data_IF_414803791017
#
_entry.id   IF_414803791017
#
_cell.length_a   1.000
_cell.length_b   1.000
_cell.length_c   1.000
_cell.angle_alpha   90.00
_cell.angle_beta   90.00
_cell.angle_gamma   90.00
#
_symmetry.space_group_name_H-M   'P 1'
#
loop_
_entity.id
_entity.type
_entity.pdbx_description
1 polymer ?
#
# COMPACT_ATOMS: atom_id res chain seq x y z
N UNK A 1 -38.54 -3.18 48.35
CA UNK A 1 -37.29 -3.31 49.49
C UNK A 1 -36.21 -2.85 48.12
N UNK A 2 -35.31 -1.95 48.13
CA UNK A 2 -34.22 -1.70 47.27
C UNK A 2 -33.23 -2.62 47.80
N UNK A 3 -32.53 -3.33 47.06
CA UNK A 3 -30.98 -3.69 46.92
C UNK A 3 -30.06 -2.96 45.98
N UNK A 4 -29.14 -1.87 46.69
CA UNK A 4 -28.39 -1.67 45.39
C UNK A 4 -26.91 -2.43 45.82
N UNK A 5 -25.82 -2.44 44.90
CA UNK A 5 -24.49 -3.09 44.58
C UNK A 5 -24.09 -2.15 43.55
N UNK A 6 -22.96 -1.47 44.00
CA UNK A 6 -22.13 -0.86 43.31
C UNK A 6 -21.11 -2.12 42.92
N UNK A 7 -20.78 -2.54 41.21
CA UNK A 7 -19.71 -2.75 40.95
C UNK A 7 -18.63 -1.74 40.35
N UNK A 8 -17.82 -1.17 40.42
CA UNK A 8 -16.99 -0.58 39.81
C UNK A 8 -16.15 -1.07 37.84
N UNK A 9 -16.48 -0.46 37.10
CA UNK A 9 -15.65 -0.93 35.86
C UNK A 9 -14.10 -0.99 36.11
N UNK A 10 -13.50 -2.18 36.23
CA UNK A 10 -11.92 -1.79 36.07
C UNK A 10 -11.40 -2.11 34.59
N UNK A 11 -10.66 -0.58 34.69
CA UNK A 11 -9.83 -0.38 33.65
C UNK A 11 -8.54 -1.48 33.32
N UNK A 12 -8.56 -2.01 32.40
CA UNK A 12 -7.29 -2.53 31.66
C UNK A 12 -6.15 -1.99 31.41
N UNK A 13 -5.19 -1.86 32.42
CA UNK A 13 -3.79 -1.23 31.63
C UNK A 13 -3.12 -2.18 31.05
N UNK A 14 -2.47 -1.76 29.95
CA UNK A 14 -1.90 -2.67 28.96
C UNK A 14 -0.26 -2.12 29.99
N UNK A 15 0.05 -3.41 30.26
CA UNK A 15 1.64 -3.14 30.41
C UNK A 15 2.66 -3.57 29.27
N UNK A 16 3.91 -2.92 29.17
CA UNK A 16 4.09 -3.41 28.06
C UNK A 16 5.38 -4.46 28.27
N UNK A 17 5.67 -5.59 27.61
CA UNK A 17 6.69 -6.78 28.30
C UNK A 17 7.84 -6.09 27.73
N UNK A 18 8.43 -6.16 28.98
CA UNK A 18 10.14 -6.01 28.73
C UNK A 18 11.03 -6.89 28.32
N UNK A 19 11.91 -6.76 27.89
CA UNK A 19 12.72 -8.04 26.52
C UNK A 19 14.02 -7.99 27.87
N UNK A 20 14.22 -9.16 28.79
CA UNK A 20 14.57 -9.58 29.98
C UNK A 20 15.81 -10.90 29.50
N UNK A 21 16.78 -10.84 28.87
CA UNK A 21 17.87 -10.99 28.35
C UNK A 21 18.54 -11.41 29.73
N UNK A 22 18.52 -13.03 30.22
CA UNK A 22 19.59 -13.45 30.82
C UNK A 22 19.68 -14.73 31.84
N UNK A 23 20.55 -15.69 30.72
CA UNK A 23 22.02 -16.24 31.46
C UNK A 23 22.05 -17.56 32.20
N UNK A 24 22.11 -18.67 32.14
CA UNK A 24 22.73 -19.52 33.22
C UNK A 24 23.11 -20.56 32.34
N UNK A 25 24.85 -20.62 32.66
CA UNK A 25 25.81 -21.88 33.13
C UNK A 25 26.38 -22.54 32.09
N UNK A 26 27.01 -23.02 31.68
CA UNK A 26 28.67 -22.34 31.19
C UNK A 26 29.31 -23.13 30.65
N UNK A 27 31.07 -22.53 30.55
CA UNK A 27 32.59 -23.06 30.59
C UNK A 27 32.97 -23.53 29.25
N UNK A 28 33.50 -22.77 28.92
CA UNK A 28 34.97 -22.86 27.99
C UNK A 28 35.15 -22.23 26.68
N UNK A 29 36.34 -21.69 26.32
CA UNK A 29 37.19 -21.05 26.95
C UNK A 29 38.03 -19.94 25.92
N UNK A 30 39.09 -18.76 26.64
CA UNK A 30 39.75 -18.19 26.30
C UNK A 30 40.12 -17.02 24.98
N UNK A 31 40.14 -15.96 24.40
CA UNK A 31 41.55 -15.42 25.31
C UNK A 31 40.82 -13.72 24.95
N UNK A 32 41.34 -13.17 25.84
CA UNK A 32 41.68 -11.27 26.36
C UNK A 32 40.75 -10.69 25.46
N UNK A 33 40.45 -10.22 26.65
CA UNK A 33 39.47 -8.47 26.63
C UNK A 33 40.34 -7.36 26.33
N UNK A 34 39.85 -6.04 26.61
CA UNK A 34 40.18 -5.16 25.87
C UNK A 34 40.86 -4.05 26.89
N UNK A 35 41.45 -2.49 26.80
CA UNK A 35 41.29 -1.69 27.76
C UNK A 35 41.49 -0.40 26.51
N UNK A 36 40.38 0.97 26.62
CA UNK A 36 40.31 1.99 27.37
C UNK A 36 41.86 3.00 27.18
N UNK A 37 41.30 4.51 27.25
CA UNK A 37 40.26 5.60 27.15
C UNK A 37 41.04 6.48 27.34
N UNK A 38 40.45 7.75 26.76
CA UNK A 38 41.06 9.05 27.07
C UNK A 38 42.17 9.62 26.50
N UNK A 39 42.59 10.92 26.30
CA UNK A 39 41.94 12.44 25.97
C UNK A 39 43.01 13.18 25.78
N UNK A 40 42.63 14.55 25.27
CA UNK A 40 43.65 15.98 25.57
C UNK A 40 44.57 15.88 25.18
N UNK A 41 45.32 17.00 24.24
CA UNK A 41 46.13 17.84 24.41
C UNK A 41 47.42 17.95 24.55
N UNK A 42 47.99 18.72 23.72
CA UNK A 42 49.27 19.85 23.30
C UNK A 42 50.59 19.53 24.38
N UNK A 43 51.81 19.52 24.10
CA UNK A 43 52.27 20.88 23.66
C UNK A 43 53.97 20.09 23.62
N UNK A 44 54.98 21.14 22.73
CA UNK A 44 56.35 21.37 22.47
C UNK A 44 57.36 20.34 23.04
N UNK A 45 58.25 19.87 22.54
CA UNK A 45 59.38 20.81 21.64
C UNK A 45 60.83 20.35 21.21
N UNK A 46 61.76 20.66 20.35
CA UNK A 46 62.41 21.12 20.05
C UNK A 46 63.49 20.06 20.66
N UNK A 47 64.67 19.84 19.29
CA UNK A 47 66.09 19.22 19.41
C UNK A 47 66.59 19.68 18.03
N UNK A 48 66.92 20.66 18.44
CA UNK A 48 67.86 21.18 17.13
C UNK A 48 69.68 20.23 17.23
N UNK A 49 69.75 19.81 15.59
CA UNK A 49 71.25 20.41 15.63
C UNK A 49 71.59 20.07 14.39
N UNK A 50 71.96 22.08 13.70
CA UNK A 50 72.70 22.21 13.17
C UNK A 50 73.70 21.20 11.75
N UNK A 51 73.99 21.44 10.78
CA UNK A 51 74.76 20.49 9.90
C UNK A 51 74.69 21.00 8.27
N UNK A 52 75.63 22.18 8.00
CA UNK A 52 76.46 22.63 6.54
C UNK A 52 75.76 23.30 5.53
N UNK A 53 76.11 23.89 5.27
CA UNK A 53 76.12 25.10 3.94
C UNK A 53 76.11 24.41 2.76
N UNK A 54 75.79 24.78 1.21
CA UNK A 54 75.88 25.32 -0.03
C UNK A 54 75.98 24.56 -1.13
N UNK A 55 74.79 24.78 -1.77
CA UNK A 55 74.59 25.26 -3.22
C UNK A 55 74.21 24.30 -4.05
N UNK A 56 73.80 24.06 -5.38
CA UNK A 56 72.97 25.45 -6.01
C UNK A 56 71.37 24.60 -5.87
N UNK A 57 70.86 25.95 -5.81
CA UNK A 57 68.96 26.10 -6.15
C UNK A 57 68.89 25.59 -7.63
N UNK A 58 68.49 24.10 -7.40
CA UNK A 58 67.67 23.43 -8.78
C UNK A 58 66.08 24.45 -8.89
N UNK A 59 66.37 25.64 -9.84
CA UNK A 59 64.70 26.20 -9.74
C UNK A 59 63.92 25.46 -10.62
N UNK A 60 63.22 25.38 -10.18
CA UNK A 60 61.79 24.56 -10.21
C UNK A 60 60.60 25.20 -11.35
N UNK A 61 60.22 24.79 -12.31
CA UNK A 61 59.54 25.53 -13.20
C UNK A 61 58.62 25.71 -12.92
N UNK A 62 58.10 26.97 -12.68
CA UNK A 62 56.32 27.18 -12.15
C UNK A 62 55.69 26.54 -13.69
N UNK A 63 54.71 25.79 -13.37
CA UNK A 63 54.09 25.85 -14.34
C UNK A 63 53.55 26.54 -14.95
N UNK A 64 53.49 27.65 -15.87
CA UNK A 64 53.08 29.10 -16.46
C UNK A 64 51.18 28.97 -15.82
N UNK A 65 50.99 29.51 -15.39
CA UNK A 65 49.56 29.89 -14.88
C UNK A 65 48.67 30.24 -15.79
N UNK A 66 48.95 30.77 -16.73
CA UNK A 66 48.43 31.10 -18.25
C UNK A 66 48.00 29.74 -19.20
N UNK A 67 48.67 28.67 -18.62
CA UNK A 67 48.35 27.30 -19.83
C UNK A 67 47.34 26.87 -18.84
N UNK A 68 47.38 26.48 -17.56
CA UNK A 68 46.07 26.17 -16.65
C UNK A 68 44.91 26.49 -17.11
N UNK A 69 45.09 27.99 -17.22
CA UNK A 69 44.12 28.90 -17.16
C UNK A 69 43.49 28.62 -18.58
N UNK A 70 43.87 28.72 -19.77
CA UNK A 70 43.84 28.27 -20.91
C UNK A 70 42.95 27.45 -21.45
N UNK A 71 43.68 26.07 -20.76
CA UNK A 71 43.12 24.57 -20.75
C UNK A 71 42.40 24.92 -20.10
N UNK A 72 41.87 25.33 -19.02
CA UNK A 72 40.67 25.22 -18.11
C UNK A 72 39.07 25.50 -19.25
N UNK A 73 39.75 27.01 -19.68
CA UNK A 73 38.66 27.83 -20.92
C UNK A 73 38.24 26.96 -21.87
N UNK A 74 39.39 26.28 -22.85
CA UNK A 74 39.28 25.15 -23.43
C UNK A 74 38.57 24.17 -23.20
N UNK A 75 38.43 23.48 -22.08
CA UNK A 75 37.28 22.00 -21.44
C UNK A 75 36.40 22.95 -21.03
N UNK A 76 36.36 24.16 -20.06
CA UNK A 76 34.56 24.42 -19.97
C UNK A 76 34.00 24.49 -21.38
N UNK A 77 34.42 25.32 -22.28
CA UNK A 77 34.30 25.45 -24.02
C UNK A 77 33.65 24.23 -24.23
N UNK A 78 34.41 23.28 -24.30
CA UNK A 78 34.59 21.97 -25.35
C UNK A 78 32.92 21.15 -24.15
N UNK A 79 33.14 21.04 -22.74
CA UNK A 79 32.08 20.48 -22.18
C UNK A 79 30.68 21.77 -22.31
N UNK A 80 30.62 22.90 -22.65
CA UNK A 80 29.37 23.75 -22.93
C UNK A 80 28.79 23.50 -24.28
N UNK A 81 29.69 23.06 -25.22
CA UNK A 81 29.07 22.75 -26.70
C UNK A 81 28.54 21.09 -26.69
N UNK A 82 29.47 19.83 -25.74
CA UNK A 82 28.74 19.09 -25.73
C UNK A 82 27.67 18.95 -24.72
N UNK A 83 27.07 19.72 -24.11
CA UNK A 83 26.09 20.21 -23.53
C UNK A 83 24.96 20.65 -24.25
N UNK A 84 25.51 21.79 -25.18
CA UNK A 84 24.44 22.47 -26.04
C UNK A 84 24.17 21.19 -27.16
N UNK A 85 25.07 20.43 -27.61
CA UNK A 85 24.99 19.23 -28.26
C UNK A 85 23.97 18.23 -27.86
N UNK A 86 24.51 17.69 -26.92
CA UNK A 86 23.34 16.87 -26.19
C UNK A 86 21.76 17.53 -25.70
N UNK A 87 21.37 18.72 -25.50
CA UNK A 87 20.21 19.16 -25.60
C UNK A 87 19.86 19.55 -27.09
N UNK A 88 20.55 20.02 -27.61
CA UNK A 88 19.82 20.34 -29.14
C UNK A 88 18.97 18.56 -29.73
N UNK A 89 19.99 17.83 -29.38
CA UNK A 89 19.77 16.49 -30.02
C UNK A 89 18.83 15.79 -29.04
N UNK A 90 18.64 16.33 -27.62
CA UNK A 90 17.21 15.96 -26.89
C UNK A 90 16.02 17.00 -27.48
N UNK A 91 15.82 17.81 -27.89
CA UNK A 91 15.25 18.97 -28.35
C UNK A 91 14.68 17.91 -29.74
N UNK A 92 15.24 17.96 -30.33
CA UNK A 92 15.34 17.33 -32.20
C UNK A 92 14.50 15.94 -32.31
N UNK A 93 15.13 15.33 -31.34
CA UNK A 93 14.31 13.80 -30.95
C UNK A 93 13.23 13.83 -30.17
N UNK A 94 12.96 14.54 -29.83
CA UNK A 94 11.37 14.94 -28.68
C UNK A 94 10.72 15.83 -29.75
N UNK A 95 11.21 16.83 -30.55
CA UNK A 95 10.15 17.64 -31.92
C UNK A 95 9.68 16.13 -32.65
N UNK A 96 10.65 15.37 -33.41
CA UNK A 96 10.59 14.18 -34.07
C UNK A 96 9.91 13.09 -33.29
N UNK A 97 9.60 12.57 -32.32
CA UNK A 97 8.70 11.95 -31.56
C UNK A 97 7.36 12.83 -31.29
N UNK A 98 7.23 14.04 -30.85
CA UNK A 98 5.92 14.65 -31.27
C UNK A 98 5.36 14.48 -32.72
N UNK A 99 5.98 14.68 -33.86
CA UNK A 99 5.71 14.66 -35.04
C UNK A 99 4.95 13.56 -35.84
N UNK A 100 5.75 12.70 -35.33
CA UNK A 100 5.94 10.86 -35.80
C UNK A 100 4.77 10.47 -35.23
N UNK A 101 3.95 10.92 -33.43
CA UNK A 101 3.10 10.27 -32.89
C UNK A 101 2.27 11.15 -32.78
N UNK A 102 1.48 12.11 -33.87
CA UNK A 102 0.20 12.80 -32.95
C UNK A 102 -0.52 12.12 -31.92
N UNK A 103 -0.38 12.02 -30.47
CA UNK A 103 -1.25 12.22 -29.68
C UNK A 103 -2.30 12.65 -30.16
N UNK A 104 -3.18 11.64 -30.40
CA UNK A 104 -4.33 12.23 -31.29
C UNK A 104 -5.04 12.17 -29.82
N UNK A 105 -5.17 13.20 -29.76
CA UNK A 105 -5.86 13.90 -28.42
C UNK A 105 -7.23 14.37 -29.15
N UNK A 106 -7.84 13.35 -30.30
CA UNK A 106 -9.47 13.42 -30.10
C UNK A 106 -9.71 14.05 -28.71
N UNK A 107 -10.33 15.23 -29.21
CA UNK A 107 -11.04 16.37 -28.36
C UNK A 107 -12.91 15.28 -28.68
N UNK A 108 -12.56 14.20 -27.78
CA UNK A 108 -14.13 13.85 -27.58
C UNK A 108 -14.21 15.11 -27.53
N UNK A 109 -16.07 15.11 -27.08
CA UNK A 109 -16.81 16.06 -26.65
C UNK A 109 -16.23 15.93 -25.36
N UNK A 110 -15.96 17.79 -24.38
CA UNK A 110 -15.93 17.27 -22.91
C UNK A 110 -17.21 16.30 -22.88
N UNK A 111 -17.97 15.43 -22.75
CA UNK A 111 -18.83 14.96 -21.67
C UNK A 111 -17.88 15.41 -20.21
N UNK A 112 -18.71 16.11 -19.53
CA UNK A 112 -18.28 16.56 -18.00
C UNK A 112 -17.79 15.29 -17.61
N UNK A 113 -16.22 15.81 -17.45
CA UNK A 113 -15.65 14.24 -16.04
C UNK A 113 -17.14 13.69 -15.29
N UNK A 114 -17.58 12.85 -15.64
CA UNK A 114 -18.26 12.25 -14.83
C UNK A 114 -17.57 12.06 -13.41
N UNK A 115 -18.29 12.72 -11.98
CA UNK A 115 -17.23 12.40 -11.31
C UNK A 115 -18.02 11.57 -10.30
N UNK A 116 -16.74 10.39 -10.50
CA UNK A 116 -17.47 9.00 -9.31
C UNK A 116 -16.91 9.51 -7.89
N UNK A 117 -17.86 9.33 -6.97
CA UNK A 117 -17.74 9.14 -6.07
C UNK A 117 -17.04 7.65 -5.30
N UNK A 118 -16.11 7.75 -4.77
CA UNK A 118 -15.02 6.57 -4.36
C UNK A 118 -15.44 6.45 -2.80
N UNK A 119 -15.52 5.18 -2.85
CA UNK A 119 -15.28 4.50 -1.18
C UNK A 119 -14.40 3.41 -1.08
N UNK A 120 -13.82 3.44 -0.13
CA UNK A 120 -12.99 1.98 0.52
C UNK A 120 -13.90 1.26 1.40
N UNK A 121 -13.89 0.17 1.61
CA UNK A 121 -14.60 -0.93 2.73
C UNK A 121 -14.34 -0.25 3.79
N UNK A 122 -15.00 -0.23 5.02
CA UNK A 122 -15.70 0.19 6.21
C UNK A 122 -15.30 -0.86 7.03
N UNK A 123 -15.54 -2.66 6.24
CA UNK A 123 -15.60 -2.81 7.29
C UNK A 123 -15.04 -4.53 6.49
N UNK A 124 -14.05 -5.33 6.82
CA UNK A 124 -13.97 -6.65 5.77
C UNK A 124 -13.44 -7.96 7.13
N UNK A 125 -14.24 -8.78 6.71
CA UNK A 125 -14.17 -9.79 7.29
C UNK A 125 -13.94 -11.16 6.57
N UNK A 126 -13.21 -12.02 7.10
CA UNK A 126 -12.48 -13.89 6.55
C UNK A 126 -13.39 -14.32 6.74
N UNK A 127 -13.70 -15.36 5.63
CA UNK A 127 -14.52 -16.44 6.20
C UNK A 127 -14.15 -17.45 5.87
N UNK A 128 -13.47 -18.67 6.46
CA UNK A 128 -13.36 -19.83 5.73
C UNK A 128 -14.29 -20.70 5.86
N UNK A 129 -14.26 -21.79 4.37
CA UNK A 129 -15.12 -22.96 4.22
C UNK A 129 -14.75 -24.24 5.05
N UNK A 130 -13.38 -24.43 5.42
CA UNK A 130 -12.33 -25.04 5.96
C UNK A 130 -13.07 -25.46 7.39
N UNK A 131 -12.66 -24.49 8.19
CA UNK A 131 -13.25 -23.80 9.60
C UNK A 131 -14.37 -23.25 9.71
N UNK A 132 -15.09 -23.92 9.61
CA UNK A 132 -16.38 -22.99 9.29
C UNK A 132 -17.47 -22.41 10.64
N UNK A 133 -16.68 -22.89 11.72
CA UNK A 133 -17.04 -22.03 12.92
C UNK A 133 -16.04 -20.98 13.33
N UNK A 134 -15.01 -20.90 12.62
CA UNK A 134 -13.81 -20.29 13.41
C UNK A 134 -14.26 -18.96 12.60
N UNK A 135 -13.91 -17.87 13.08
CA UNK A 135 -14.31 -16.33 13.49
C UNK A 135 -12.95 -15.49 13.64
N UNK A 136 -12.99 -14.53 12.42
CA UNK A 136 -11.67 -13.78 12.40
C UNK A 136 -11.60 -12.60 12.48
N UNK A 137 -13.18 -12.15 12.89
CA UNK A 137 -13.20 -10.76 13.13
C UNK A 137 -13.17 -10.05 11.82
N UNK A 138 -13.46 -8.30 12.10
CA UNK A 138 -13.35 -7.62 11.30
C UNK A 138 -11.77 -6.56 11.58
N UNK A 139 -10.93 -7.44 10.24
CA UNK A 139 -9.95 -6.74 9.96
C UNK A 139 -9.50 -5.78 8.87
N UNK A 140 -8.38 -5.49 8.65
CA UNK A 140 -7.97 -4.91 7.03
C UNK A 140 -7.16 -5.78 6.12
N UNK A 141 -7.20 -7.09 6.38
CA UNK A 141 -6.70 -7.85 5.64
C UNK A 141 -7.40 -8.42 5.09
N UNK A 142 -7.20 -8.56 3.56
CA UNK A 142 -8.25 -9.29 2.23
C UNK A 142 -7.30 -10.46 1.88
N UNK A 143 -8.27 -11.26 1.87
CA UNK A 143 -7.74 -13.14 1.65
C UNK A 143 -9.14 -13.49 1.20
N UNK A 144 -8.20 -14.08 0.00
CA UNK A 144 -9.53 -14.58 -1.21
C UNK A 144 -9.01 -15.72 -1.82
N UNK A 145 -9.21 -16.75 -1.73
CA UNK A 145 -9.02 -18.21 -2.07
C UNK A 145 -10.13 -19.16 -2.67
N UNK A 146 -9.55 -20.36 -3.00
CA UNK A 146 -10.98 -21.52 -2.94
C UNK A 146 -11.48 -21.89 -2.02
N UNK A 147 -10.70 -21.56 -0.75
CA UNK A 147 -11.50 -22.07 0.27
C UNK A 147 -12.06 -21.44 1.50
N UNK A 148 -11.94 -19.93 1.10
CA UNK A 148 -11.67 -18.62 2.44
C UNK A 148 -11.90 -17.49 1.37
N UNK A 149 -13.38 -16.99 1.85
CA UNK A 149 -14.09 -15.59 0.93
C UNK A 149 -13.40 -14.51 1.95
N UNK A 150 -13.84 -13.11 1.43
CA UNK A 150 -13.59 -12.12 2.06
C UNK A 150 -15.07 -11.68 2.35
N UNK A 151 -15.39 -10.57 2.82
CA UNK A 151 -16.65 -9.55 3.01
C UNK A 151 -16.05 -8.57 3.39
N UNK A 152 -16.92 -7.86 2.48
CA UNK A 152 -16.72 -5.94 2.23
C UNK A 152 -17.79 -5.60 2.52
N UNK A 153 -17.98 -4.45 3.34
CA UNK A 153 -19.14 -3.50 2.88
C UNK A 153 -18.32 -1.91 2.97
N UNK A 154 -18.79 -1.55 1.69
CA UNK A 154 -18.33 -0.45 1.24
C UNK A 154 -19.92 0.49 1.53
N UNK A 155 -19.44 1.83 2.22
CA UNK A 155 -19.95 2.57 2.18
C UNK A 155 -20.65 3.66 1.16
N UNK A 156 -22.59 3.65 1.33
CA UNK A 156 -22.78 4.72 -0.08
C UNK A 156 -23.17 6.26 0.61
N UNK A 157 -22.61 7.33 -0.35
CA UNK A 157 -23.25 8.70 0.03
C UNK A 157 -24.76 8.44 0.34
N UNK A 158 -24.78 9.36 0.87
CA UNK A 158 -26.16 9.43 1.59
C UNK A 158 -27.12 10.03 0.54
N UNK A 159 -26.97 10.62 -0.58
CA UNK A 159 -27.36 10.66 -1.92
C UNK A 159 -27.58 9.38 -2.42
N UNK A 160 -26.73 9.14 -2.55
CA UNK A 160 -26.67 7.40 -3.08
C UNK A 160 -28.31 6.93 -2.51
N UNK A 161 -28.47 6.39 -4.49
CA UNK A 161 -30.22 5.79 -4.34
C UNK A 161 -30.34 5.39 -5.56
N UNK A 162 -32.10 5.79 -5.87
CA UNK A 162 -32.85 5.54 -7.14
C UNK A 162 -31.93 6.56 -8.22
N UNK A 163 -31.19 5.66 -9.29
CA UNK A 163 -31.13 6.27 -10.17
C UNK A 163 -29.43 6.58 -10.23
N UNK A 164 -28.31 6.19 -9.08
CA UNK A 164 -27.44 6.14 -9.09
C UNK A 164 -26.76 4.55 -9.55
N UNK A 165 -25.82 4.81 -10.30
CA UNK A 165 -24.73 3.44 -11.03
C UNK A 165 -23.84 3.40 -10.02
N UNK A 166 -23.48 2.44 -9.40
CA UNK A 166 -22.37 1.52 -8.98
C UNK A 166 -21.57 0.75 -9.67
N UNK A 167 -20.14 0.84 -9.35
CA UNK A 167 -19.19 -0.89 -9.74
C UNK A 167 -18.32 -0.65 -8.90
N UNK A 168 -17.43 -1.82 -8.98
CA UNK A 168 -16.56 -2.55 -7.97
C UNK A 168 -15.63 -2.02 -8.58
N UNK A 169 -14.15 -1.81 -8.16
CA UNK A 169 -12.62 -1.11 -9.06
C UNK A 169 -11.51 -2.35 -8.15
N UNK A 170 -10.65 -2.95 -8.41
CA UNK A 170 -9.64 -3.53 -8.46
C UNK A 170 -8.78 -2.07 -8.65
N UNK A 171 -7.89 -1.36 -7.74
CA UNK A 171 -6.53 -0.27 -8.12
C UNK A 171 -5.37 -1.42 -7.55
N UNK A 172 -4.73 -1.57 -8.78
CA UNK A 172 -3.30 -2.53 -8.94
C UNK A 172 -2.44 -1.81 -7.99
N UNK A 173 -1.56 -2.40 -6.94
CA UNK A 173 -0.47 -1.41 -6.49
C UNK A 173 0.71 -0.72 -7.83
N UNK A 174 1.17 0.30 -7.84
CA UNK A 174 1.92 1.18 -8.82
C UNK A 174 3.29 0.15 -8.78
N UNK A 175 3.62 0.05 -9.52
CA UNK A 175 4.94 -0.94 -9.94
C UNK A 175 6.08 -0.91 -9.08
N UNK A 176 6.26 0.58 -9.11
CA UNK A 176 7.78 0.89 -8.72
C UNK A 176 7.45 1.07 -6.93
N UNK A 177 6.34 1.36 -6.59
CA UNK A 177 6.23 1.34 -4.97
C UNK A 177 6.53 0.51 -4.02
N UNK A 178 6.98 0.79 -3.15
CA UNK A 178 7.06 -0.37 -1.85
C UNK A 178 5.97 -1.07 -1.23
N UNK A 179 4.75 -0.57 -1.51
CA UNK A 179 3.44 -1.54 -1.94
C UNK A 179 3.16 -2.44 -2.69
N UNK A 180 3.81 -2.47 -3.63
CA UNK A 180 4.08 -3.62 -4.48
C UNK A 180 4.24 -4.75 -4.39
N UNK A 181 4.70 -5.18 -2.99
CA UNK A 181 4.82 -6.36 -2.66
C UNK A 181 4.38 -6.88 -1.03
N UNK A 182 3.42 -5.62 -1.09
CA UNK A 182 2.15 -5.89 -0.05
C UNK A 182 1.16 -7.16 -0.49
N UNK A 183 1.47 -6.75 -1.62
CA UNK A 183 0.27 -8.00 -2.50
C UNK A 183 1.07 -9.17 -2.53
N UNK A 184 0.20 -10.45 -2.11
CA UNK A 184 0.60 -11.55 -2.59
C UNK A 184 -0.58 -12.06 -3.63
N UNK A 185 -0.08 -12.61 -4.73
CA UNK A 185 -0.85 -13.46 -5.40
C UNK A 185 -0.74 -15.11 -5.85
N UNK A 186 -1.21 -16.01 -5.89
CA UNK A 186 -0.62 -17.24 -6.84
C UNK A 186 -1.65 -17.73 -7.50
N UNK A 187 -1.46 -18.73 -8.29
CA UNK A 187 -2.22 -18.90 -9.24
C UNK A 187 -3.40 -18.34 -10.29
N UNK A 188 -4.13 -18.49 -10.68
CA UNK A 188 -4.99 -17.85 -11.93
C UNK A 188 -6.08 -16.50 -11.12
N UNK A 189 -5.64 -15.63 -10.92
CA UNK A 189 -6.78 -14.45 -10.14
C UNK A 189 -7.08 -13.51 -11.18
N UNK A 190 -7.22 -13.94 -12.49
CA UNK A 190 -8.51 -13.38 -13.17
C UNK A 190 -9.64 -13.29 -13.23
N UNK A 191 -10.35 -14.27 -12.48
CA UNK A 191 -11.53 -14.65 -12.14
C UNK A 191 -12.24 -14.41 -10.88
N UNK A 192 -11.73 -12.97 -10.41
CA UNK A 192 -12.57 -12.84 -8.90
C UNK A 192 -14.32 -12.46 -8.68
N UNK A 193 -14.85 -13.28 -8.44
CA UNK A 193 -16.05 -13.24 -8.18
C UNK A 193 -16.51 -11.99 -7.23
N UNK A 194 -17.60 -10.96 -7.61
CA UNK A 194 -17.96 -10.16 -6.69
C UNK A 194 -19.98 -10.68 -6.34
N UNK A 195 -20.20 -11.12 -5.52
CA UNK A 195 -21.30 -10.98 -4.91
C UNK A 195 -21.77 -10.53 -3.80
N UNK A 196 -23.35 -9.86 -4.30
CA UNK A 196 -23.91 -8.85 -3.29
C UNK A 196 -24.64 -9.95 -2.39
N UNK A 197 -24.68 -9.41 -0.95
CA UNK A 197 -25.21 -10.26 -0.31
C UNK A 197 -26.31 -9.71 0.50
N UNK A 198 -27.56 -10.29 0.68
CA UNK A 198 -29.02 -9.68 0.42
C UNK A 198 -29.76 -10.23 1.88
N UNK A 199 -29.32 -10.68 2.98
CA UNK A 199 -30.16 -11.39 4.47
C UNK A 199 -28.86 -11.99 5.20
N UNK A 200 -28.77 -11.64 6.58
CA UNK A 200 -28.31 -12.75 7.14
C UNK A 200 -29.21 -13.75 7.22
N UNK A 201 -28.26 -15.22 7.68
CA UNK A 201 -28.78 -16.48 7.64
C UNK A 201 -29.55 -16.30 8.68
N UNK A 202 -30.90 -16.81 8.71
CA UNK A 202 -31.94 -16.71 9.98
C UNK A 202 -32.19 -18.13 10.45
N UNK A 203 -30.86 -18.12 11.30
CA UNK A 203 -30.90 -19.32 12.35
C UNK A 203 -30.97 -19.02 13.97
N UNK A 204 -31.38 -18.22 13.87
CA UNK A 204 -32.17 -17.87 15.30
C UNK A 204 -33.49 -17.61 15.62
N UNK A 205 -33.81 -18.76 16.09
CA UNK A 205 -35.67 -18.98 16.17
C UNK A 205 -36.33 -18.08 16.77
N UNK A 206 -35.77 -16.47 17.36
CA UNK A 206 -35.92 -15.93 18.33
C UNK A 206 -35.90 -14.37 18.20
N UNK A 207 -35.91 -14.13 16.68
CA UNK A 207 -36.16 -12.58 16.17
C UNK A 207 -37.52 -12.60 15.28
N UNK A 208 -38.10 -12.54 16.01
CA UNK A 208 -39.59 -11.58 15.49
C UNK A 208 -39.39 -10.23 16.09
N UNK A 209 -39.54 -9.48 15.02
CA UNK A 209 -39.55 -7.92 15.16
C UNK A 209 -37.98 -6.91 14.67
N UNK A 210 -37.65 -7.18 13.75
CA UNK A 210 -36.68 -5.87 13.11
C UNK A 210 -36.58 -6.68 11.55
N UNK A 211 -36.55 -5.99 10.75
CA UNK A 211 -36.00 -6.50 9.11
C UNK A 211 -34.45 -6.27 9.33
N UNK A 212 -33.90 -7.75 9.63
CA UNK A 212 -32.53 -7.67 9.70
C UNK A 212 -31.49 -7.04 8.14
N UNK A 213 -31.32 -6.00 7.74
CA UNK A 213 -31.02 -5.16 7.23
C UNK A 213 -29.61 -5.21 7.08
N UNK A 214 -28.72 -5.73 6.24
CA UNK A 214 -27.17 -5.67 6.05
C UNK A 214 -26.19 -4.94 7.03
N UNK A 215 -26.84 -3.74 6.87
CA UNK A 215 -26.51 -2.42 8.04
C UNK A 215 -26.12 -3.04 9.09
N UNK A 216 -27.26 -3.74 10.10
CA UNK A 216 -27.00 -4.19 11.25
C UNK A 216 -26.09 -5.42 11.64
N UNK A 217 -25.22 -5.99 10.73
CA UNK A 217 -24.90 -7.43 11.03
C UNK A 217 -23.43 -7.08 11.79
N UNK A 218 -23.45 -7.80 12.50
CA UNK A 218 -22.62 -8.27 13.38
C UNK A 218 -21.01 -8.68 12.99
N UNK A 219 -20.21 -7.96 12.80
CA UNK A 219 -19.02 -8.35 11.40
C UNK A 219 -17.88 -9.16 12.43
N UNK A 220 -18.00 -9.11 14.06
CA UNK A 220 -17.56 -9.69 14.51
C UNK A 220 -17.77 -11.09 14.55
N UNK A 221 -19.02 -11.56 15.16
CA UNK A 221 -19.30 -13.16 14.89
C UNK A 221 -19.52 -13.82 13.64
N UNK A 222 -19.20 -13.14 12.36
CA UNK A 222 -19.48 -13.72 11.12
C UNK A 222 -18.15 -15.14 11.05
N UNK A 223 -19.25 -16.19 10.64
CA UNK A 223 -18.51 -17.42 10.32
C UNK A 223 -19.17 -18.01 8.91
N UNK A 224 -18.43 -18.80 8.31
CA UNK A 224 -18.90 -19.59 7.13
C UNK A 224 -20.46 -20.56 7.38
N UNK A 225 -20.64 -20.40 8.30
CA UNK A 225 -22.02 -21.48 8.82
C UNK A 225 -22.84 -20.39 9.49
N UNK A 226 -22.87 -18.64 9.40
CA UNK A 226 -23.58 -17.89 9.88
C UNK A 226 -23.49 -16.87 8.54
N UNK A 227 -22.65 -16.94 7.19
CA UNK A 227 -22.44 -16.28 6.03
C UNK A 227 -24.09 -15.71 6.19
N UNK A 228 -24.33 -14.42 5.45
CA UNK A 228 -25.53 -14.06 4.64
C UNK A 228 -25.41 -14.72 3.22
N UNK A 229 -26.74 -15.20 3.10
CA UNK A 229 -27.30 -15.22 1.64
C UNK A 229 -26.78 -14.67 0.45
N UNK A 230 -26.29 -15.09 -0.72
CA UNK A 230 -25.56 -14.24 -1.70
C UNK A 230 -26.96 -13.81 -2.34
N UNK A 231 -26.98 -12.64 -3.17
CA UNK A 231 -27.94 -12.66 -4.27
C UNK A 231 -26.92 -12.56 -5.38
N UNK A 232 -27.28 -11.56 -5.95
CA UNK A 232 -26.98 -11.41 -7.05
C UNK A 232 -25.33 -11.61 -7.96
N UNK A 233 -24.75 -12.04 -8.24
CA UNK A 233 -23.17 -11.77 -9.00
C UNK A 233 -23.46 -10.67 -9.71
N UNK A 234 -22.20 -9.69 -8.82
CA UNK A 234 -22.40 -8.16 -9.91
C UNK A 234 -21.39 -8.25 -10.47
N UNK A 235 -20.18 -8.62 -10.64
CA UNK A 235 -19.49 -9.32 -11.71
C UNK A 235 -18.30 -9.91 -11.97
N UNK A 236 -16.96 -9.88 -12.37
CA UNK A 236 -15.75 -10.41 -12.39
C UNK A 236 -14.74 -9.81 -12.78
N UNK A 237 -13.88 -9.67 -11.81
CA UNK A 237 -12.66 -8.99 -11.17
C UNK A 237 -11.18 -9.86 -11.46
N UNK A 238 -10.55 -9.15 -12.86
CA UNK A 238 -9.10 -9.67 -13.21
C UNK A 238 -8.24 -8.65 -12.92
N UNK A 239 -7.99 -9.31 -11.32
CA UNK A 239 -6.65 -8.96 -10.46
C UNK A 239 -4.88 -8.35 -11.26
N UNK A 240 -4.94 -8.89 -12.24
CA UNK A 240 -3.54 -9.09 -13.20
C UNK A 240 -3.67 -8.50 -14.28
N UNK A 241 -5.06 -7.36 -14.40
CA UNK A 241 -5.11 -6.44 -15.53
C UNK A 241 -4.56 -5.07 -14.49
N UNK A 242 -3.88 -3.82 -15.71
CA UNK A 242 -3.28 -2.85 -14.93
C UNK A 242 -3.74 -1.80 -15.45
N UNK A 243 -3.91 -0.99 -15.07
CA UNK A 243 -3.68 -0.29 -14.08
C UNK A 243 -4.68 -0.97 -12.91
N UNK A 244 -6.04 -0.58 -13.21
CA UNK A 244 -7.33 -0.89 -13.06
C UNK A 244 -8.00 -2.10 -13.90
N UNK A 245 -8.84 -2.62 -12.80
CA UNK A 245 -10.40 -3.46 -13.58
C UNK A 245 -11.21 -3.16 -12.43
N UNK A 246 -12.60 -3.03 -13.36
CA UNK A 246 -13.74 -2.72 -12.86
C UNK A 246 -14.71 -3.46 -13.44
N UNK A 247 -15.99 -3.44 -12.50
CA UNK A 247 -16.91 -4.57 -13.17
C UNK A 247 -17.72 -3.59 -14.03
N UNK A 248 -18.64 -4.31 -14.08
CA UNK A 248 -19.63 -3.56 -14.90
C UNK A 248 -20.49 -2.49 -14.13
N UNK A 249 -21.10 -2.11 -14.82
CA UNK A 249 -22.18 -1.04 -13.90
C UNK A 249 -23.61 -1.68 -13.44
N UNK A 250 -24.35 -1.34 -11.97
CA UNK A 250 -24.96 -1.97 -11.55
C UNK A 250 -25.65 -0.74 -10.65
N UNK A 251 -26.96 -1.36 -10.65
CA UNK A 251 -27.84 -0.06 -9.85
C UNK A 251 -27.47 -0.58 -8.11
N UNK A 252 -26.87 0.81 -7.78
CA UNK A 252 -26.83 0.70 -6.42
C UNK A 252 -27.85 0.60 -5.66
N UNK A 253 -27.50 -0.18 -4.33
CA UNK A 253 -29.16 -0.52 -3.30
C UNK A 253 -29.60 0.97 -2.86
N UNK A 254 -31.12 0.67 -3.12
CA UNK A 254 -31.74 1.30 -2.50
C UNK A 254 -32.35 1.11 -0.91
N UNK A 255 -32.35 2.32 -0.37
CA UNK A 255 -33.08 2.46 1.31
C UNK A 255 -31.91 1.54 2.23
N UNK A 256 -30.44 1.32 1.46
CA UNK A 256 -29.48 1.26 2.54
C UNK A 256 -28.41 1.89 2.64
N UNK A 257 -27.80 2.23 3.43
CA UNK A 257 -26.32 3.05 3.89
C UNK A 257 -24.83 2.42 3.11
N UNK A 258 -25.17 1.09 2.72
CA UNK A 258 -23.66 0.31 2.25
C UNK A 258 -24.25 -1.05 1.56
N UNK A 259 -23.11 -1.36 1.07
CA UNK A 259 -23.24 -2.32 -0.32
C UNK A 259 -22.14 -3.19 0.47
N UNK A 260 -23.07 -4.53 0.69
CA UNK A 260 -22.14 -5.83 1.48
C UNK A 260 -22.08 -6.90 -0.01
N UNK A 261 -20.53 -7.39 0.33
CA UNK A 261 -20.20 -8.04 -1.00
C UNK A 261 -19.19 -9.21 -0.44
N UNK A 262 -19.40 -10.04 -1.04
CA UNK A 262 -18.24 -11.61 -1.30
C UNK A 262 -17.72 -11.76 -2.42
N UNK A 263 -16.60 -11.31 -1.88
CA UNK A 263 -15.38 -12.06 -2.91
C UNK A 263 -14.69 -12.95 -3.23
N UNK A 264 -14.66 -13.94 -3.74
CA UNK A 264 -14.26 -15.30 -4.32
C UNK A 264 -14.18 -15.77 -5.34
N UNK A 265 -12.43 -16.80 -5.25
CA UNK A 265 -12.26 -17.32 -6.14
C UNK A 265 -12.95 -18.85 -6.81
N UNK A 266 -13.13 -19.16 -7.79
CA UNK A 266 -13.92 -20.35 -8.39
C UNK A 266 -12.70 -21.10 -9.02
N UNK A 267 -11.23 -20.48 -9.21
CA UNK A 267 -10.18 -21.42 -9.88
C UNK A 267 -9.51 -22.11 -9.24
N UNK A 268 -8.62 -23.46 -9.13
CA UNK A 268 -7.91 -24.10 -8.45
C UNK A 268 -6.56 -23.12 -8.31
N UNK A 269 -6.14 -22.92 -6.57
CA UNK A 269 -4.82 -22.21 -6.49
C UNK A 269 -4.90 -20.57 -6.67
N UNK A 270 -5.84 -20.18 -7.02
CA UNK A 270 -6.47 -19.08 -6.93
C UNK A 270 -6.28 -18.14 -5.81
N UNK A 271 -5.18 -17.26 -5.06
CA UNK A 271 -4.67 -16.84 -3.96
C UNK A 271 -4.85 -15.61 -4.47
N UNK A 272 -5.13 -14.50 -3.31
CA UNK A 272 -5.14 -13.12 -3.50
C UNK A 272 -4.89 -12.70 -1.45
N UNK A 273 -3.69 -12.11 -1.51
CA UNK A 273 -3.85 -11.43 0.11
C UNK A 273 -3.04 -10.41 0.04
N UNK A 274 -3.58 -9.43 0.68
CA UNK A 274 -2.45 -8.12 0.99
C UNK A 274 -3.65 -7.17 2.18
N UNK A 275 -3.24 -6.15 2.70
CA UNK A 275 -3.76 -5.33 3.60
C UNK A 275 -3.99 -3.84 2.62
N UNK A 276 -5.35 -4.26 3.27
CA UNK A 276 -6.47 -2.41 2.43
C UNK A 276 -6.48 -1.57 3.30
N UNK A 277 -5.31 -0.29 3.15
CA UNK A 277 -4.98 0.29 3.96
C UNK A 277 -5.31 1.63 3.03
N UNK A 278 -5.71 2.54 3.26
CA UNK A 278 -5.41 4.07 3.01
C UNK A 278 -4.61 4.83 3.44
N UNK A 279 -3.40 4.41 2.21
CA UNK A 279 -1.67 4.63 2.54
C UNK A 279 -1.59 5.37 1.27
N UNK A 280 -1.02 6.40 0.67
CA UNK A 280 -0.56 6.31 -0.61
C UNK A 280 0.55 5.80 -0.45
N UNK A 281 1.16 5.04 -1.51
CA UNK A 281 0.10 5.13 -3.06
C UNK A 281 -0.73 4.14 -2.46
N UNK A 282 -2.17 4.27 -2.77
CA UNK A 282 -2.97 3.53 -2.05
C UNK A 282 -3.44 2.30 -3.05
N UNK A 283 -3.58 1.25 -2.99
CA UNK A 283 -3.79 0.08 -3.65
C UNK A 283 -5.33 -0.88 -3.17
N UNK A 284 -5.98 -1.63 -3.97
CA UNK A 284 -7.23 -2.30 -2.99
C UNK A 284 -8.38 -2.46 -3.76
N UNK A 285 -9.36 -2.55 -2.98
CA UNK A 285 -10.72 -3.12 -3.61
C UNK A 285 -11.36 -1.57 -2.81
N UNK A 286 -12.59 -0.63 -4.21
CA UNK A 286 -13.21 0.17 -3.88
C UNK A 286 -14.49 0.45 -4.44
N UNK A 287 -15.61 1.15 -3.96
CA UNK A 287 -16.78 1.34 -4.23
C UNK A 287 -16.82 2.39 -5.47
N UNK A 288 -17.16 2.74 -6.94
CA UNK A 288 -17.17 3.45 -7.57
C UNK A 288 -19.14 3.79 -7.28
N UNK A 289 -19.30 5.11 -7.47
CA UNK A 289 -20.72 5.42 -7.44
C UNK A 289 -21.13 6.68 -8.41
N UNK A 290 -21.62 6.58 -9.26
CA UNK A 290 -22.03 8.01 -9.82
C UNK A 290 -23.67 8.26 -9.72
N UNK A 291 -24.24 8.97 -9.89
CA UNK A 291 -25.23 9.57 -10.88
C UNK A 291 -25.51 9.21 -11.98
N UNK A 292 -26.60 8.55 -12.26
CA UNK A 292 -27.12 7.77 -14.28
C UNK A 292 -27.55 8.98 -14.37
#
# INVERSE_FOLDING_TARGET
MFFSSMMKPSSPRYEPLSLRATADDGRGGSSSTPQRRHSSEDDSSVSLLQGSDNLPAQASPQPSSSLVRRLGLYLSLALALLAAANIALLLTTLSMYRDNHPLKVQVANPTTPQTYHRAWPDRIVRVSRKLKKAVWGQSVQVYVTVEDSTIMRFPLPSSSGIGHACALSWRAPPELSGRAKDLTTKGDVSEIEVWQLIAPSATTISAATSPSTMDELDYDTLSYSTLPVRGELLGVLNLSEKPNNTTAEFACPSGTESLVVEMRCQRVACHVSFMQIDLKPSFGFELLSRKS
#
